data_IF_231426661386
#
_entry.id   IF_231426661386
#
_cell.length_a   1.000
_cell.length_b   1.000
_cell.length_c   1.000
_cell.angle_alpha   90.00
_cell.angle_beta   90.00
_cell.angle_gamma   90.00
#
_symmetry.space_group_name_H-M   'P 1'
#
loop_
_entity.id
_entity.type
_entity.pdbx_description
1 polymer ?
#
# COMPACT_ATOMS: atom_id res chain seq x y z
N UNK A 1 1.87 7.01 21.31
CA UNK A 1 1.55 6.95 20.22
C UNK A 1 2.33 6.15 19.29
N UNK A 2 3.40 5.20 20.09
CA UNK A 2 4.01 4.00 18.59
C UNK A 2 2.79 2.73 18.59
N UNK A 3 2.14 2.01 19.54
CA UNK A 3 1.26 1.33 20.12
C UNK A 3 0.12 1.26 19.48
N UNK A 4 -0.61 2.66 18.99
CA UNK A 4 -1.62 2.76 18.38
C UNK A 4 -1.57 2.87 17.32
N UNK A 5 -0.44 3.46 16.55
CA UNK A 5 0.09 3.24 14.98
C UNK A 5 0.07 1.75 14.59
N UNK A 6 0.77 0.73 15.50
CA UNK A 6 0.94 -0.49 14.90
C UNK A 6 -0.57 -0.96 14.92
N UNK A 7 -1.38 -0.99 15.83
CA UNK A 7 -2.61 -1.44 15.67
C UNK A 7 -3.05 -1.18 14.68
N UNK A 8 -3.18 0.48 14.50
CA UNK A 8 -4.48 0.53 13.08
C UNK A 8 -4.10 -0.03 12.27
N UNK A 9 -2.30 -0.40 11.82
CA UNK A 9 -1.62 -0.74 10.56
C UNK A 9 -2.22 -1.78 10.10
N UNK A 10 -2.07 -2.54 11.93
CA UNK A 10 -2.28 -4.17 11.51
C UNK A 10 -3.72 -4.98 11.34
N UNK A 11 -4.91 -3.98 11.77
CA UNK A 11 -5.99 -4.17 11.07
C UNK A 11 -6.49 -3.85 9.66
N UNK A 12 -5.59 -2.60 9.12
CA UNK A 12 -5.87 -2.18 7.76
C UNK A 12 -4.91 -3.15 6.74
N UNK A 13 -4.38 -4.06 7.45
CA UNK A 13 -3.66 -4.55 6.50
C UNK A 13 -4.81 -6.14 6.34
N UNK A 14 -4.95 -6.64 7.99
CA UNK A 14 -5.90 -7.80 7.77
C UNK A 14 -7.24 -7.27 7.36
N UNK A 15 -7.59 -6.20 6.72
CA UNK A 15 -8.76 -5.98 6.22
C UNK A 15 -8.51 -5.91 4.58
N UNK A 16 -7.22 -5.30 4.49
CA UNK A 16 -6.80 -5.58 2.75
C UNK A 16 -6.65 -6.86 2.32
N UNK A 17 -6.05 -7.66 3.16
CA UNK A 17 -5.97 -9.27 2.53
C UNK A 17 -7.46 -9.74 2.88
N UNK A 18 -8.42 -9.18 3.95
CA UNK A 18 -9.66 -9.97 3.27
C UNK A 18 -10.37 -9.59 2.39
N UNK A 19 -10.49 -8.45 1.74
CA UNK A 19 -10.90 -8.02 0.52
C UNK A 19 -10.51 -8.72 -0.32
N UNK A 20 -9.21 -8.85 -0.62
CA UNK A 20 -8.50 -9.34 -1.41
C UNK A 20 -9.38 -11.12 -1.62
N UNK A 21 -9.34 -11.80 -0.89
CA UNK A 21 -9.69 -13.55 -0.52
C UNK A 21 -11.18 -13.24 -0.71
N UNK A 22 -11.94 -12.70 0.12
CA UNK A 22 -13.30 -12.64 0.24
C UNK A 22 -14.02 -12.50 -1.07
N UNK A 23 -14.19 -10.97 -1.94
CA UNK A 23 -14.33 -10.59 -2.91
C UNK A 23 -14.17 -11.42 -4.35
N UNK A 24 -15.13 -11.70 -4.68
CA UNK A 24 -15.26 -11.98 -6.59
C UNK A 24 -15.02 -11.04 -7.49
N UNK A 25 -15.14 -9.69 -7.20
CA UNK A 25 -14.76 -9.08 -8.72
C UNK A 25 -13.61 -8.68 -8.37
N UNK A 26 -12.73 -8.65 -9.75
CA UNK A 26 -11.61 -8.51 -10.37
C UNK A 26 -11.17 -7.11 -9.49
N UNK A 27 -12.41 -5.72 -9.49
CA UNK A 27 -12.30 -4.46 -9.42
C UNK A 27 -11.90 -4.08 -7.81
N UNK A 28 -12.58 -4.99 -7.69
CA UNK A 28 -12.96 -4.67 -5.70
C UNK A 28 -11.72 -5.62 -5.37
N UNK A 29 -10.71 -6.89 -5.71
CA UNK A 29 -9.54 -7.44 -5.36
C UNK A 29 -8.58 -6.31 -5.33
N UNK A 30 -8.40 -5.68 -6.66
CA UNK A 30 -7.45 -4.28 -7.37
C UNK A 30 -7.58 -3.66 -5.70
N UNK A 31 -8.75 -2.78 -5.44
CA UNK A 31 -9.01 -1.82 -4.65
C UNK A 31 -8.43 -2.38 -3.06
N UNK A 32 -8.32 -3.65 -3.14
CA UNK A 32 -8.15 -4.43 -1.99
C UNK A 32 -6.43 -4.89 -1.70
N UNK A 33 -5.89 -5.18 -2.96
CA UNK A 33 -4.49 -4.80 -2.94
C UNK A 33 -3.83 -3.38 -2.74
N UNK A 34 -4.64 -2.12 -3.29
CA UNK A 34 -4.09 -1.20 -3.07
C UNK A 34 -4.08 -0.25 -1.55
N UNK A 35 -5.19 -1.05 -0.95
CA UNK A 35 -5.56 -0.95 0.70
C UNK A 35 -4.15 -1.65 1.36
N UNK A 36 -3.92 -2.77 1.27
CA UNK A 36 -2.65 -3.62 1.45
C UNK A 36 -1.42 -2.74 1.51
N UNK A 37 -0.98 -2.22 0.15
CA UNK A 37 0.16 -1.60 -0.09
C UNK A 37 0.14 -0.16 1.07
N UNK A 38 -0.99 0.43 0.90
CA UNK A 38 -0.80 1.53 1.84
C UNK A 38 -0.46 1.09 3.01
N UNK A 39 -1.34 -0.01 3.60
CA UNK A 39 -0.63 -0.43 5.00
C UNK A 39 0.90 -1.02 5.33
N UNK A 40 1.27 -1.58 4.43
CA UNK A 40 2.86 -1.68 4.41
C UNK A 40 3.48 -0.36 4.10
N UNK A 41 2.96 0.53 3.87
CA UNK A 41 4.10 2.03 3.35
C UNK A 41 3.86 2.53 5.10
N UNK A 42 2.30 2.48 5.52
CA UNK A 42 2.55 2.89 6.95
C UNK A 42 3.47 2.09 7.70
N UNK A 43 3.29 0.90 7.84
CA UNK A 43 4.17 0.38 8.81
C UNK A 43 5.42 0.27 8.75
N UNK A 44 6.13 0.84 7.46
CA UNK A 44 7.58 0.82 7.09
C UNK A 44 7.67 2.63 7.98
N UNK A 45 6.92 3.34 7.69
CA UNK A 45 7.16 5.07 8.51
C UNK A 45 7.13 4.99 9.68
N UNK A 46 6.36 4.00 10.13
CA UNK A 46 6.11 3.98 11.56
C UNK A 46 7.29 3.17 12.04
N UNK A 47 8.02 2.55 11.44
CA UNK A 47 9.36 2.03 11.85
C UNK A 47 10.31 3.14 11.87
N UNK A 48 10.45 3.84 10.90
CA UNK A 48 11.01 4.80 10.44
C UNK A 48 11.01 5.83 11.32
N UNK A 49 10.54 5.92 11.93
CA UNK A 49 10.36 7.36 13.01
C UNK A 49 10.64 7.52 14.20
N UNK A 50 11.92 8.92 14.14
CA UNK A 50 12.28 9.29 15.52
C UNK A 50 11.69 10.20 16.31
N UNK A 51 11.40 10.32 17.18
CA UNK A 51 10.87 11.26 18.46
C UNK A 51 11.41 12.31 18.17
N UNK A 52 10.86 13.78 17.77
CA UNK A 52 11.45 14.88 17.35
C UNK A 52 12.79 14.88 16.43
N UNK A 53 12.62 14.26 15.23
CA UNK A 53 13.46 14.33 14.49
C UNK A 53 12.49 15.53 13.13
N UNK A 54 13.62 16.29 12.73
CA UNK A 54 13.44 16.60 11.18
C UNK A 54 13.72 15.82 10.18
N UNK A 55 12.82 16.10 9.09
CA UNK A 55 12.60 15.75 7.93
C UNK A 55 14.20 16.06 7.39
N UNK A 56 14.77 14.39 6.73
CA UNK A 56 16.03 14.69 6.11
C UNK A 56 16.36 15.34 5.02
N UNK A 57 15.85 16.67 5.11
CA UNK A 57 16.53 17.73 4.28
C UNK A 57 17.39 19.01 4.98
N UNK A 58 18.95 18.86 4.41
CA UNK A 58 19.77 19.69 5.13
C UNK A 58 19.39 20.71 5.43
N UNK A 59 19.13 21.57 6.69
CA UNK A 59 18.91 22.93 6.98
C UNK A 59 20.26 22.70 7.94
N UNK A 60 20.86 23.90 7.75
CA UNK A 60 22.21 24.96 8.05
C UNK A 60 22.73 24.65 9.62
N UNK A 61 21.42 24.31 10.44
CA UNK A 61 21.65 24.29 11.76
C UNK A 61 21.50 22.62 12.22
N UNK A 62 22.55 21.97 12.83
CA UNK A 62 22.46 20.72 13.73
C UNK A 62 21.55 20.39 14.34
N UNK A 63 20.23 19.54 13.75
CA UNK A 63 18.98 19.21 14.38
C UNK A 63 19.31 17.45 14.20
N UNK A 64 17.97 16.68 14.87
CA UNK A 64 18.38 15.30 14.52
C UNK A 64 17.34 14.86 13.36
N UNK A 65 17.86 14.38 12.66
CA UNK A 65 17.19 14.17 11.44
C UNK A 65 16.43 12.43 11.23
N UNK A 66 15.49 12.55 10.79
CA UNK A 66 14.90 11.20 10.44
C UNK A 66 15.40 10.25 9.76
N UNK A 67 15.36 9.04 9.92
CA UNK A 67 15.87 8.18 9.10
C UNK A 67 15.78 8.09 7.50
N UNK A 68 16.59 8.43 6.55
CA UNK A 68 16.76 9.07 5.33
C UNK A 68 16.25 7.25 4.55
N UNK A 69 16.86 6.24 5.32
CA UNK A 69 16.77 5.60 4.22
C UNK A 69 15.18 4.49 4.10
N UNK A 70 14.61 4.64 5.29
CA UNK A 70 12.54 4.17 5.12
C UNK A 70 12.05 5.13 4.14
N UNK A 71 12.59 6.71 4.23
CA UNK A 71 11.80 7.48 3.61
C UNK A 71 12.19 6.94 2.11
N UNK A 72 13.23 6.80 1.45
CA UNK A 72 13.77 6.34 0.26
C UNK A 72 13.26 5.19 -0.47
N UNK A 73 12.89 4.20 0.22
CA UNK A 73 12.54 3.12 0.06
C UNK A 73 10.86 3.13 0.08
N UNK A 74 10.86 3.98 0.72
CA UNK A 74 8.76 4.04 0.28
C UNK A 74 8.42 5.08 -0.84
N UNK A 75 9.51 5.40 -0.94
CA UNK A 75 9.45 6.30 -2.41
C UNK A 75 9.25 5.41 -3.71
N UNK A 76 10.16 4.58 -3.82
CA UNK A 76 10.05 3.12 -4.64
C UNK A 76 8.97 2.64 -4.82
N UNK A 77 8.68 1.79 -3.37
CA UNK A 77 7.70 1.09 -3.28
C UNK A 77 6.17 1.87 -3.91
N UNK A 78 6.01 3.11 -3.74
CA UNK A 78 4.69 4.04 -4.45
C UNK A 78 4.94 3.95 -5.78
N UNK A 79 5.79 3.99 -6.10
CA UNK A 79 6.13 4.02 -7.64
C UNK A 79 5.82 2.59 -8.78
N UNK A 80 6.40 1.12 -7.55
CA UNK A 80 6.57 0.72 -8.69
C UNK A 80 4.69 -0.24 -8.23
N UNK A 81 4.01 0.02 -6.63
CA UNK A 81 3.51 -0.03 -6.46
C UNK A 81 1.87 0.11 -7.79
N UNK A 82 2.06 1.58 -7.37
CA UNK A 82 0.81 2.45 -8.90
C UNK A 82 1.40 1.63 -10.05
N UNK A 83 2.56 1.28 -10.51
CA UNK A 83 2.61 0.70 -11.92
C UNK A 83 2.00 -0.84 -11.80
N UNK A 84 1.96 -1.45 -10.78
CA UNK A 84 1.59 -3.28 -10.63
C UNK A 84 0.57 -2.85 -11.09
N UNK A 85 -0.51 -1.75 -10.15
CA UNK A 85 -1.46 -1.59 -9.68
C UNK A 85 -2.52 -1.09 -11.64
N UNK A 86 -1.84 -0.28 -12.23
CA UNK A 86 -2.06 0.19 -13.35
C UNK A 86 -2.12 -0.94 -14.61
N UNK A 87 -1.21 -1.88 -14.31
CA UNK A 87 -1.29 -3.27 -15.01
C UNK A 87 -2.23 -4.37 -15.10
N UNK A 88 -1.98 -4.40 -13.47
CA UNK A 88 -3.58 -5.35 -12.45
C UNK A 88 -5.28 -5.11 -13.46
N UNK A 89 -5.19 -3.65 -13.41
CA UNK A 89 -6.44 -3.02 -13.28
C UNK A 89 -6.30 -3.37 -14.86
N UNK A 90 -5.39 -2.90 -15.93
CA UNK A 90 -5.92 -2.96 -17.36
C UNK A 90 -6.28 -4.53 -17.71
N UNK A 91 -5.19 -5.49 -17.09
CA UNK A 91 -5.78 -6.91 -17.10
C UNK A 91 -7.52 -7.02 -17.06
N UNK A 92 -7.49 -6.72 -16.06
CA UNK A 92 -8.78 -6.60 -15.37
C UNK A 92 -9.86 -6.12 -16.19
N UNK A 93 -10.18 -4.65 -16.64
CA UNK A 93 -10.70 -4.40 -17.73
C UNK A 93 -10.49 -5.21 -19.08
N UNK A 94 -9.54 -5.94 -19.63
CA UNK A 94 -9.54 -6.71 -20.66
C UNK A 94 -10.31 -7.77 -20.45
N UNK A 95 -10.26 -8.27 -19.57
CA UNK A 95 -10.80 -9.44 -18.95
C UNK A 95 -12.32 -9.42 -19.20
N UNK A 96 -12.62 -8.23 -18.73
CA UNK A 96 -14.43 -7.99 -18.61
C UNK A 96 -14.96 -7.12 -20.27
N UNK A 97 -13.93 -6.91 -20.96
CA UNK A 97 -14.32 -6.15 -22.26
C UNK A 97 -14.19 -7.90 -23.47
N UNK A 98 -13.57 -8.71 -23.12
CA UNK A 98 -13.78 -9.72 -23.31
C UNK A 98 -14.47 -10.86 -23.57
N UNK A 99 -14.87 -10.77 -22.11
CA UNK A 99 -15.38 -12.19 -21.06
C UNK A 99 -16.97 -11.74 -20.94
N UNK A 100 -17.46 -10.56 -20.68
CA UNK A 100 -18.43 -9.57 -20.29
C UNK A 100 -18.73 -10.37 -18.79
N UNK A 101 -17.77 -10.54 -18.28
CA UNK A 101 -17.88 -10.96 -16.77
C UNK A 101 -16.91 -10.76 -15.68
N UNK A 102 -16.91 -9.50 -15.06
CA UNK A 102 -16.29 -9.48 -13.67
C UNK A 102 -16.28 -10.19 -12.44
N UNK A 103 -16.84 -11.23 -12.35
CA UNK A 103 -16.84 -12.31 -11.27
C UNK A 103 -16.37 -13.76 -11.64
N UNK A 104 -15.20 -13.57 -11.14
CA UNK A 104 -14.07 -14.79 -11.65
C UNK A 104 -14.79 -15.99 -11.48
N UNK A 105 -16.14 -16.64 -10.50
CA UNK A 105 -17.42 -17.68 -10.22
C UNK A 105 -18.04 -17.37 -11.45
N UNK A 106 -17.98 -17.04 -12.73
CA UNK A 106 -19.08 -17.27 -13.57
C UNK A 106 -17.81 -18.16 -15.31
N UNK A 107 -17.02 -18.77 -14.28
CA UNK A 107 -16.16 -19.28 -15.19
C UNK A 107 -15.61 -20.84 -14.61
N UNK A 108 -16.41 -21.14 -14.04
CA UNK A 108 -16.78 -22.41 -13.66
C UNK A 108 -17.78 -23.34 -14.14
#
# INVERSE_FOLDING_TARGET
MTLYNYTIITILMTLGLYTIINDKNLIKKMIGVSIFQASVLLFYISLGYIKSSLPPILVSNSHLYSNPVPHVLMLTAIVVGIATFSVGLSIAVRIEERYGIIDQDKRM
#
